data_IF_240746008938
#
_entry.id   IF_240746008938
#
_cell.length_a   1.000
_cell.length_b   1.000
_cell.length_c   1.000
_cell.angle_alpha   90.00
_cell.angle_beta   90.00
_cell.angle_gamma   90.00
#
_symmetry.space_group_name_H-M   'P 1'
#
loop_
_entity.id
_entity.type
_entity.pdbx_description
1 polymer ?
#
# COMPACT_ATOMS: atom_id res chain seq x y z
N UNK A 1 -29.19 -23.22 16.33
CA UNK A 1 -27.38 -22.45 15.80
C UNK A 1 -27.99 -21.62 14.42
N UNK A 2 -27.68 -20.21 15.03
CA UNK A 2 -27.57 -18.67 13.94
C UNK A 2 -25.79 -19.14 13.48
N UNK A 3 -26.02 -19.84 11.92
CA UNK A 3 -24.96 -19.74 10.90
C UNK A 3 -24.77 -18.07 10.77
N UNK A 4 -24.00 -17.65 11.22
CA UNK A 4 -23.41 -16.00 10.76
C UNK A 4 -23.34 -16.15 9.63
N UNK A 5 -23.13 -15.48 8.38
CA UNK A 5 -22.77 -15.54 7.25
C UNK A 5 -21.22 -15.42 7.05
N UNK A 6 -20.66 -16.33 5.93
CA UNK A 6 -19.46 -16.31 6.18
C UNK A 6 -18.56 -15.17 5.92
N UNK A 7 -18.95 -14.11 5.06
CA UNK A 7 -18.31 -12.73 4.99
C UNK A 7 -17.90 -12.07 6.55
N UNK A 8 -18.89 -12.54 7.35
CA UNK A 8 -18.98 -11.60 8.67
C UNK A 8 -17.28 -12.69 9.76
N UNK A 9 -16.92 -13.95 8.97
CA UNK A 9 -16.22 -14.46 9.25
C UNK A 9 -14.39 -14.03 9.17
N UNK A 10 -14.50 -14.18 7.45
CA UNK A 10 -13.19 -13.92 6.67
C UNK A 10 -13.12 -12.35 5.81
N UNK A 11 -12.91 -11.62 7.24
CA UNK A 11 -12.72 -9.55 6.92
C UNK A 11 -11.85 -9.71 6.13
N UNK A 12 -11.69 -8.48 4.94
CA UNK A 12 -10.37 -8.42 4.22
C UNK A 12 -9.89 -7.16 4.95
N UNK A 13 -8.68 -7.50 4.99
CA UNK A 13 -7.20 -6.81 5.36
C UNK A 13 -7.01 -5.52 5.14
N UNK A 14 -6.20 -4.41 5.47
CA UNK A 14 -5.84 -3.61 4.76
C UNK A 14 -3.92 -3.63 4.48
N UNK A 15 -3.82 -3.85 3.14
CA UNK A 15 -2.31 -3.94 2.79
C UNK A 15 -1.35 -2.97 2.96
N UNK A 16 -0.11 -2.62 4.01
CA UNK A 16 0.42 -1.40 3.65
C UNK A 16 1.55 -1.54 2.92
N UNK A 17 1.67 -0.61 1.87
CA UNK A 17 3.06 -1.09 0.41
C UNK A 17 4.00 0.25 0.93
N UNK A 18 4.87 0.12 1.48
CA UNK A 18 6.14 0.88 1.48
C UNK A 18 7.11 0.58 -0.02
N UNK A 19 6.60 2.46 -0.50
CA UNK A 19 7.14 1.77 -1.97
C UNK A 19 8.53 3.25 -1.96
N UNK A 20 9.40 3.15 -3.00
CA UNK A 20 10.95 3.67 -3.08
C UNK A 20 11.49 3.65 -4.07
N UNK A 21 11.97 4.69 -4.56
CA UNK A 21 12.76 5.02 -5.90
C UNK A 21 13.93 3.79 -5.40
N UNK A 22 13.99 2.86 -6.83
CA UNK A 22 14.71 1.27 -6.40
C UNK A 22 15.83 1.33 -7.11
N UNK A 23 16.42 2.61 -7.44
CA UNK A 23 17.31 2.94 -8.05
C UNK A 23 18.76 2.87 -7.01
N UNK A 24 19.61 2.00 -7.19
CA UNK A 24 21.07 1.97 -6.16
C UNK A 24 21.97 3.49 -6.56
N UNK A 25 21.64 3.54 -7.82
CA UNK A 25 23.19 4.59 -8.24
C UNK A 25 22.96 5.70 -7.14
N UNK A 26 23.91 5.90 -6.39
CA UNK A 26 24.08 7.41 -5.58
C UNK A 26 23.45 6.81 -4.14
N UNK A 27 23.40 5.85 -3.56
CA UNK A 27 22.82 5.22 -2.19
C UNK A 27 21.71 6.06 -2.19
N UNK A 28 20.37 6.43 -3.44
CA UNK A 28 19.21 6.81 -3.29
C UNK A 28 18.25 5.82 -2.14
N UNK A 29 18.19 4.80 -2.97
CA UNK A 29 17.22 3.73 -1.87
C UNK A 29 17.45 3.41 -0.65
N UNK A 30 18.93 3.47 0.07
CA UNK A 30 19.70 3.32 1.17
C UNK A 30 19.02 4.10 2.11
N UNK A 31 19.37 5.44 1.38
CA UNK A 31 19.22 6.73 2.03
C UNK A 31 17.68 7.14 2.37
N UNK A 32 17.19 6.58 2.05
CA UNK A 32 15.31 6.41 2.35
C UNK A 32 14.83 4.91 3.07
N UNK A 33 15.03 4.26 2.88
CA UNK A 33 14.57 2.73 3.34
C UNK A 33 13.87 2.72 4.56
N UNK A 34 15.08 3.22 5.64
CA UNK A 34 13.59 3.22 7.26
C UNK A 34 13.41 4.38 7.07
N UNK A 35 13.28 5.44 6.58
CA UNK A 35 11.95 5.92 6.25
C UNK A 35 10.79 5.71 6.20
N UNK A 36 10.56 5.01 4.77
CA UNK A 36 9.71 4.78 4.26
C UNK A 36 8.75 3.30 5.20
N UNK A 37 9.83 2.50 5.62
CA UNK A 37 9.56 1.57 6.64
C UNK A 37 8.56 2.10 8.21
N UNK A 38 9.28 2.97 8.73
CA UNK A 38 8.81 3.92 9.88
C UNK A 38 7.28 4.00 9.30
N UNK A 39 7.09 5.10 8.17
CA UNK A 39 6.34 5.69 7.65
C UNK A 39 5.04 4.72 7.36
N UNK A 40 5.50 3.52 7.02
CA UNK A 40 4.42 2.13 6.78
C UNK A 40 4.27 1.63 7.96
N UNK A 41 4.72 1.42 8.88
CA UNK A 41 4.18 0.63 9.92
C UNK A 41 3.53 1.89 10.85
N UNK A 42 3.76 3.14 11.04
CA UNK A 42 2.96 4.17 11.53
C UNK A 42 1.79 4.29 11.08
N UNK A 43 1.20 3.76 9.96
CA UNK A 43 0.36 3.88 9.37
C UNK A 43 -0.67 3.12 9.36
N UNK A 44 0.10 1.87 9.86
CA UNK A 44 -0.68 0.46 10.04
C UNK A 44 -0.96 0.49 11.49
N UNK A 45 -0.39 1.16 12.12
CA UNK A 45 -0.47 1.12 13.86
C UNK A 45 -1.89 2.12 14.13
N UNK A 46 -1.70 3.20 13.21
CA UNK A 46 -3.16 4.17 13.03
C UNK A 46 -3.96 3.64 12.56
N UNK A 47 -4.46 2.74 11.56
CA UNK A 47 -5.62 1.80 11.28
C UNK A 47 -6.10 1.53 11.80
N UNK A 48 -4.80 0.31 12.58
CA UNK A 48 -5.17 -0.67 13.03
C UNK A 48 -6.15 -0.13 14.71
N UNK A 49 -5.65 1.16 15.24
CA UNK A 49 -6.04 1.57 16.76
C UNK A 49 -7.42 2.40 16.49
N UNK A 50 -7.34 3.12 15.40
CA UNK A 50 -8.82 3.95 15.10
C UNK A 50 -9.66 2.90 14.25
N UNK A 51 -9.50 2.06 13.41
CA UNK A 51 -10.52 1.59 12.69
C UNK A 51 -11.21 0.24 13.33
N UNK A 52 -12.74 -0.29 12.91
CA UNK A 52 -12.67 -1.05 13.61
C UNK A 52 -14.06 -1.76 12.52
N UNK A 53 -14.32 -3.02 12.34
CA UNK A 53 -14.81 -4.07 11.72
C UNK A 53 -16.29 -3.46 12.29
N UNK A 54 -17.26 -4.00 11.64
CA UNK A 54 -18.89 -3.83 12.08
C UNK A 54 -18.95 -4.81 12.99
N UNK A 55 -18.41 -5.74 14.02
CA UNK A 55 -18.22 -6.72 14.57
C UNK A 55 -17.58 -6.08 15.67
N UNK A 56 -17.13 -5.27 15.69
CA UNK A 56 -15.89 -4.72 16.71
C UNK A 56 -14.81 -4.76 17.01
N UNK A 57 -14.14 -5.78 15.85
CA UNK A 57 -13.04 -6.20 15.97
C UNK A 57 -11.92 -4.99 15.54
N UNK A 58 -10.60 -4.94 15.26
CA UNK A 58 -10.00 -4.41 15.31
C UNK A 58 -9.55 -4.85 13.55
N UNK A 59 -9.59 -3.30 12.87
CA UNK A 59 -8.68 -3.75 11.58
C UNK A 59 -7.46 -4.24 11.44
N UNK A 60 -7.51 -5.08 10.74
CA UNK A 60 -5.95 -5.53 10.52
C UNK A 60 -5.29 -5.40 9.47
N UNK A 61 -3.85 -5.23 9.38
CA UNK A 61 -3.25 -4.68 8.39
C UNK A 61 -1.88 -6.04 8.40
N UNK A 62 -1.92 -5.68 7.22
CA UNK A 62 -1.06 -6.84 6.58
C UNK A 62 0.32 -6.14 5.58
N UNK A 63 1.64 -5.94 6.46
CA UNK A 63 2.83 -5.05 5.94
C UNK A 63 3.53 -5.68 4.32
N UNK A 64 3.67 -5.16 3.41
CA UNK A 64 5.14 -5.32 2.70
C UNK A 64 5.56 -6.49 3.67
N UNK A 65 7.08 -7.04 2.82
CA UNK A 65 8.11 -7.98 3.45
C UNK A 65 9.26 -6.90 3.60
N UNK A 66 9.20 -5.79 3.10
CA UNK A 66 9.58 -4.88 2.78
C UNK A 66 9.39 -4.01 1.67
N UNK A 67 10.66 -2.81 1.94
CA UNK A 67 10.39 -1.80 0.66
C UNK A 67 10.45 -2.14 -0.84
N UNK A 68 8.98 -1.40 -1.46
CA UNK A 68 8.97 -1.98 -3.13
C UNK A 68 9.32 -0.73 -3.59
N UNK A 69 11.24 -1.53 -4.46
CA UNK A 69 11.51 -0.30 -5.60
C UNK A 69 11.83 -1.09 -7.03
N UNK A 70 11.24 -2.52 -6.75
CA UNK A 70 11.08 -3.24 -8.76
C UNK A 70 9.78 -4.20 -8.69
N UNK A 71 9.79 -4.50 -9.96
CA UNK A 71 9.15 -5.61 -10.23
C UNK A 71 8.93 -6.75 -9.53
N UNK A 72 10.26 -7.45 -8.97
CA UNK A 72 10.37 -8.48 -8.06
C UNK A 72 9.75 -8.52 -7.25
N UNK A 73 10.16 -7.09 -6.30
CA UNK A 73 9.16 -7.32 -4.78
C UNK A 73 7.87 -6.87 -4.91
N UNK A 74 7.47 -5.94 -6.33
CA UNK A 74 5.69 -5.70 -6.69
C UNK A 74 5.21 -7.06 -6.54
N UNK A 75 5.62 -8.09 -7.31
CA UNK A 75 4.68 -8.81 -7.41
C UNK A 75 4.77 -10.34 -6.03
N UNK A 76 5.80 -10.20 -5.36
CA UNK A 76 5.76 -11.01 -4.13
C UNK A 76 5.00 -10.20 -3.61
N UNK A 77 4.79 -8.82 -3.47
CA UNK A 77 3.47 -8.03 -2.23
C UNK A 77 2.58 -8.38 -2.79
N UNK A 78 2.04 -8.51 -4.02
CA UNK A 78 0.71 -8.90 -4.58
C UNK A 78 0.32 -10.23 -4.56
N UNK A 79 0.95 -11.07 -4.09
CA UNK A 79 0.97 -13.00 -3.53
C UNK A 79 0.89 -13.13 -2.09
N UNK A 80 1.65 -12.29 -1.61
CA UNK A 80 1.01 -12.02 -0.53
C UNK A 80 -0.15 -11.62 -0.20
N UNK A 81 -0.07 -10.17 -0.49
CA UNK A 81 -2.11 -9.51 -0.13
C UNK A 81 -3.22 -10.46 -0.46
N UNK A 82 -2.74 -11.22 -1.48
CA UNK A 82 -3.91 -12.11 -2.19
C UNK A 82 -4.14 -13.46 -1.33
N UNK A 83 -2.97 -13.98 -0.53
CA UNK A 83 -2.90 -14.99 0.28
C UNK A 83 -3.52 -14.38 1.82
N UNK A 84 -2.88 -13.23 2.13
CA UNK A 84 -3.89 -12.66 3.25
C UNK A 84 -5.01 -12.09 3.57
N UNK A 85 -6.09 -12.38 1.92
CA UNK A 85 -6.85 -11.55 2.33
C UNK A 85 -6.91 -10.13 2.34
N UNK A 86 -5.90 -9.56 1.35
CA UNK A 86 -6.18 -7.80 1.84
C UNK A 86 -6.86 -7.44 0.67
N UNK A 87 -8.10 -6.66 1.46
CA UNK A 87 -9.29 -6.42 0.06
C UNK A 87 -8.95 -4.52 0.05
N UNK A 88 -7.95 -4.09 0.70
CA UNK A 88 -7.94 -2.63 0.00
C UNK A 88 -6.33 -2.27 0.35
N UNK A 89 -5.68 -1.69 -0.20
CA UNK A 89 -4.62 -1.10 0.08
C UNK A 89 -4.43 0.42 0.22
N UNK A 90 -2.84 0.56 1.14
CA UNK A 90 -2.58 2.02 0.76
C UNK A 90 -0.62 1.78 0.47
N UNK A 91 -0.42 2.56 0.10
CA UNK A 91 0.73 2.57 -0.54
C UNK A 91 1.27 3.86 -0.12
N UNK A 92 2.79 3.73 0.67
CA UNK A 92 3.06 4.87 1.54
C UNK A 92 4.74 5.22 0.51
N UNK A 93 4.53 6.61 0.20
CA UNK A 93 6.14 6.56 -0.49
C UNK A 93 6.35 8.48 0.23
N UNK A 94 7.65 8.46 0.62
CA UNK A 94 8.01 9.86 0.28
C UNK A 94 8.78 10.54 -0.49
N UNK A 95 8.76 9.83 -1.52
CA UNK A 95 9.57 10.08 -2.80
C UNK A 95 9.45 9.55 -3.85
N UNK A 96 9.67 10.27 -5.39
CA UNK A 96 9.21 9.60 -6.62
C UNK A 96 9.74 8.05 -6.87
N UNK A 97 8.48 7.45 -7.46
CA UNK A 97 8.84 6.06 -8.25
C UNK A 97 8.29 5.73 -9.37
N UNK A 98 8.37 4.63 -9.79
CA UNK A 98 7.84 4.07 -11.13
C UNK A 98 6.44 3.38 -10.73
N UNK A 99 5.44 3.51 -11.63
CA UNK A 99 3.92 4.10 -11.74
C UNK A 99 3.45 2.57 -11.52
N UNK A 100 4.19 1.55 -11.92
CA UNK A 100 4.01 0.14 -12.58
C UNK A 100 3.98 -0.97 -10.77
N UNK A 101 4.02 -0.28 -9.61
CA UNK A 101 4.69 -0.70 -8.54
C UNK A 101 3.23 -1.00 -8.37
N UNK A 102 2.04 -0.17 -8.34
CA UNK A 102 0.67 0.03 -7.83
C UNK A 102 -0.02 -0.64 -8.81
N UNK A 103 0.32 -0.69 -10.42
CA UNK A 103 -0.46 -1.02 -11.39
C UNK A 103 -0.75 -2.59 -11.49
N UNK A 104 0.23 -2.99 -10.97
CA UNK A 104 0.41 -5.00 -10.79
C UNK A 104 -0.55 -5.55 -9.72
N UNK A 105 -1.08 -4.92 -8.82
CA UNK A 105 -2.12 -5.18 -7.98
C UNK A 105 -3.41 -5.53 -8.62
N UNK A 106 -4.09 -6.65 -8.32
CA UNK A 106 -5.40 -6.78 -8.70
C UNK A 106 -5.86 -5.85 -8.70
N UNK A 107 -6.37 -5.87 -10.65
CA UNK A 107 -7.57 -4.40 -11.11
C UNK A 107 -8.16 -3.86 -10.67
N UNK A 108 -9.25 -4.67 -10.08
CA UNK A 108 -10.61 -4.64 -8.62
C UNK A 108 -10.13 -4.36 -7.40
N UNK A 109 -9.24 -4.79 -6.69
CA UNK A 109 -9.12 -4.00 -5.71
C UNK A 109 -8.49 -2.53 -5.49
N UNK A 110 -9.59 -1.92 -4.53
CA UNK A 110 -8.86 -0.06 -4.50
C UNK A 110 -7.82 -0.05 -3.77
N UNK A 111 -7.15 0.89 -4.08
CA UNK A 111 -5.87 1.27 -3.53
C UNK A 111 -5.74 2.61 -3.40
N UNK A 112 -5.57 3.31 -1.88
CA UNK A 112 -5.25 4.37 -1.62
C UNK A 112 -3.62 4.81 -1.68
N UNK A 113 -3.31 5.99 -1.57
CA UNK A 113 -1.85 6.30 -2.30
C UNK A 113 -1.29 7.25 -1.24
N UNK A 114 -1.00 7.83 -0.23
CA UNK A 114 -0.39 8.01 0.41
C UNK A 114 1.13 9.00 0.02
N UNK A 115 1.21 9.87 -1.24
CA UNK A 115 2.32 11.05 -1.60
C UNK A 115 2.89 11.41 -0.43
N UNK A 116 3.99 11.46 0.20
CA UNK A 116 4.37 12.50 1.36
C UNK A 116 4.72 13.06 0.21
N UNK A 117 5.02 14.64 1.33
CA UNK A 117 5.82 15.24 0.46
C UNK A 117 7.07 16.54 1.14
N UNK A 118 7.05 15.77 2.28
CA UNK A 118 7.99 16.29 3.42
C UNK A 118 10.10 15.91 2.83
N UNK A 119 10.01 15.35 2.06
CA UNK A 119 11.44 15.34 1.67
C UNK A 119 11.93 15.87 0.51
N UNK A 120 13.30 16.13 0.01
CA UNK A 120 13.33 16.62 -1.29
C UNK A 120 13.00 16.09 -2.66
N UNK A 121 12.51 14.54 -2.48
CA UNK A 121 11.95 13.78 -3.16
C UNK A 121 10.28 13.84 -3.07
N UNK A 122 9.64 14.52 -3.98
CA UNK A 122 8.12 14.39 -3.60
C UNK A 122 7.83 13.46 -4.21
N UNK A 123 6.55 12.79 -3.21
CA UNK A 123 5.86 11.96 -3.06
C UNK A 123 4.64 12.15 -4.12
N UNK A 124 4.52 13.51 -3.76
CA UNK A 124 3.41 13.87 -4.64
C UNK A 124 3.19 14.27 -6.16
N UNK A 125 4.37 13.90 -6.63
CA UNK A 125 4.73 13.50 -8.16
C UNK A 125 4.08 12.17 -8.07
N UNK A 126 4.68 10.93 -7.44
CA UNK A 126 3.96 9.59 -7.87
C UNK A 126 2.52 9.79 -7.29
N UNK A 127 1.91 10.40 -6.73
CA UNK A 127 0.72 10.36 -6.46
C UNK A 127 0.06 10.87 -7.42
N UNK A 128 0.16 11.84 -8.05
CA UNK A 128 -0.36 12.46 -9.37
C UNK A 128 -0.05 11.13 -10.67
N UNK A 129 0.95 10.92 -11.02
CA UNK A 129 1.49 9.85 -11.75
C UNK A 129 0.25 8.58 -11.87
N UNK A 130 0.26 8.16 -10.58
CA UNK A 130 -0.25 6.78 -10.53
C UNK A 130 -1.92 7.20 -10.51
N UNK A 131 -2.67 8.27 -9.85
CA UNK A 131 -4.10 8.45 -9.82
C UNK A 131 -4.41 8.92 -11.52
N UNK A 132 -3.14 9.58 -12.39
CA UNK A 132 -4.01 9.61 -13.85
C UNK A 132 -3.44 7.94 -14.37
N UNK A 133 -2.95 7.12 -14.54
CA UNK A 133 -2.60 6.31 -14.56
C UNK A 133 -3.50 5.49 -14.53
N UNK A 134 -4.23 4.89 -13.25
CA UNK A 134 -5.01 4.23 -12.53
C UNK A 134 -6.19 4.38 -13.79
N UNK A 135 -6.76 6.36 -13.81
CA UNK A 135 -8.23 6.58 -13.82
C UNK A 135 -8.28 6.20 -15.73
N UNK A 136 -7.17 6.50 -16.29
CA UNK A 136 -6.83 5.98 -17.85
C UNK A 136 -7.18 4.72 -18.27
N UNK A 137 -6.92 3.59 -16.78
CA UNK A 137 -7.43 2.37 -16.67
C UNK A 137 -8.50 1.47 -16.31
N UNK A 138 -9.72 2.84 -16.26
CA UNK A 138 -10.09 2.91 -15.18
C UNK A 138 -10.64 1.95 -13.85
N UNK A 139 -9.19 1.72 -13.11
CA UNK A 139 -9.16 1.08 -11.94
C UNK A 139 -8.99 1.95 -10.74
N UNK A 140 -10.00 1.31 -9.81
CA UNK A 140 -10.11 2.22 -8.32
C UNK A 140 -8.42 2.55 -7.76
N UNK A 141 -8.35 3.83 -7.90
CA UNK A 141 -6.85 4.54 -7.11
C UNK A 141 -8.15 5.85 -6.18
N UNK A 142 -7.43 6.37 -4.84
CA UNK A 142 -7.60 7.30 -4.14
C UNK A 142 -6.64 8.15 -4.01
N UNK A 143 -6.56 9.56 -3.65
CA UNK A 143 -4.87 9.84 -2.99
C UNK A 143 -5.67 10.92 -1.45
N UNK A 144 -4.01 10.42 -0.78
CA UNK A 144 -4.32 10.87 0.47
C UNK A 144 -3.02 12.57 0.56
#
# INVERSE_FOLDING_TARGET
>A
MSTQPTWITNLPKVGIRPIIDGRYSGGIRESLEEQVLNMAQAAADLICSELKYPNGKEVECVLADGCIGGIAETAQCAEKFERENVGVSLTVTPCWCYGFETMDMHPTTPKAVWGFNGTERPGAVYLAAVLAAHAQKGRPAFGL
#
